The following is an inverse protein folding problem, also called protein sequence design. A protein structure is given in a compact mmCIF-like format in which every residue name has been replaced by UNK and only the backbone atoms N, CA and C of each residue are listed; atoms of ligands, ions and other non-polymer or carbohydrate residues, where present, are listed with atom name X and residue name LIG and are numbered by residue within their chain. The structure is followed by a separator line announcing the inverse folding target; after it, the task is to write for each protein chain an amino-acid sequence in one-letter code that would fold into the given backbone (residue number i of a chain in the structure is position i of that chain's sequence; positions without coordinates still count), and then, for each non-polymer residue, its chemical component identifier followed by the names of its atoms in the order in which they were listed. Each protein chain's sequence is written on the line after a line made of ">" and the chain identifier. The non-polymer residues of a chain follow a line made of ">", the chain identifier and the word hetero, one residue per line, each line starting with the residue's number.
data_IF_071482592308
#
_entry.id   IF_071482592308
#
_cell.length_a   1.000
_cell.length_b   1.000
_cell.length_c   1.000
_cell.angle_alpha   90.00
_cell.angle_beta   90.00
_cell.angle_gamma   90.00
#
_symmetry.space_group_name_H-M   'P 1'
#
loop_
_entity.id
_entity.type
_entity.pdbx_description
1 polymer ?
#
# COMPACT_ATOMS: atom_id res chain seq x y z
N UNK A 1 -41.06 48.69 53.28
CA UNK A 1 -42.59 48.09 52.19
C UNK A 1 -42.76 46.90 51.65
N UNK A 2 -43.28 45.95 52.39
CA UNK A 2 -44.10 44.86 51.96
C UNK A 2 -43.55 43.74 51.43
N UNK A 3 -43.23 42.68 51.70
CA UNK A 3 -43.39 41.28 51.77
C UNK A 3 -44.51 40.70 51.93
N UNK A 4 -45.76 39.65 51.31
CA UNK A 4 -46.91 39.72 52.01
C UNK A 4 -46.54 38.09 52.54
N UNK A 5 -47.21 37.34 53.60
CA UNK A 5 -47.30 36.24 54.61
C UNK A 5 -47.76 35.02 54.06
N UNK A 6 -47.25 34.01 54.30
CA UNK A 6 -47.38 32.44 54.01
C UNK A 6 -48.77 31.76 54.72
N UNK A 7 -49.73 32.46 53.96
CA UNK A 7 -50.74 31.13 54.59
C UNK A 7 -51.67 30.93 53.66
N UNK A 8 -51.16 30.10 52.55
CA UNK A 8 -51.34 29.28 51.49
C UNK A 8 -51.01 27.94 50.90
N UNK A 9 -50.66 26.99 51.71
CA UNK A 9 -50.54 25.85 51.65
C UNK A 9 -50.99 24.91 52.27
N UNK A 10 -51.96 24.15 51.96
CA UNK A 10 -53.05 23.05 52.08
C UNK A 10 -52.14 21.93 52.96
N UNK A 11 -52.17 21.86 54.11
CA UNK A 11 -51.59 20.73 55.32
C UNK A 11 -52.98 19.71 54.65
N UNK A 12 -51.89 18.28 54.32
CA UNK A 12 -52.80 16.88 53.92
C UNK A 12 -52.68 16.46 55.26
N UNK A 13 -53.56 15.77 56.06
CA UNK A 13 -53.49 15.48 57.42
C UNK A 13 -53.18 13.55 57.19
N UNK A 14 -53.14 13.44 58.47
CA UNK A 14 -53.11 12.38 59.14
C UNK A 14 -52.41 11.03 58.83
N UNK A 15 -51.37 10.79 59.48
CA UNK A 15 -50.68 8.91 59.71
C UNK A 15 -51.98 8.30 60.31
N UNK A 16 -51.55 7.59 59.29
CA UNK A 16 -52.39 5.93 59.52
C UNK A 16 -51.84 4.79 60.34
N UNK A 17 -52.01 4.10 61.21
CA UNK A 17 -51.16 3.08 61.57
C UNK A 17 -51.04 1.50 60.85
N UNK A 18 -50.10 1.47 60.70
CA UNK A 18 -49.60 -0.09 59.74
C UNK A 18 -49.13 -0.85 61.13
N UNK A 19 -50.33 -2.40 60.65
CA UNK A 19 -49.99 -2.88 61.69
C UNK A 19 -48.68 -4.43 62.04
N UNK A 20 -48.33 -4.36 62.71
CA UNK A 20 -47.20 -5.62 62.68
C UNK A 20 -46.98 -6.47 62.49
N UNK A 21 -46.41 -7.40 61.44
CA UNK A 21 -47.20 -8.55 61.07
C UNK A 21 -45.62 -9.45 62.07
N UNK A 22 -45.97 -9.96 62.69
CA UNK A 22 -45.36 -11.30 63.34
C UNK A 22 -45.01 -12.42 62.45
N UNK A 23 -44.25 -12.71 61.27
CA UNK A 23 -44.17 -14.20 60.73
C UNK A 23 -43.97 -15.24 61.28
N UNK A 24 -44.48 -15.82 61.67
CA UNK A 24 -45.05 -17.09 62.13
C UNK A 24 -43.61 -18.04 61.81
N UNK A 25 -42.65 -18.54 62.16
CA UNK A 25 -41.86 -19.83 62.26
C UNK A 25 -41.83 -20.55 61.52
N UNK A 26 -42.92 -21.11 61.44
CA UNK A 26 -43.45 -22.16 60.64
C UNK A 26 -43.36 -21.69 58.51
N UNK A 27 -43.64 -20.27 58.36
CA UNK A 27 -43.96 -20.26 56.83
C UNK A 27 -42.63 -20.53 56.73
N UNK A 28 -41.19 -20.28 57.50
CA UNK A 28 -40.17 -19.69 56.79
C UNK A 28 -39.44 -20.86 56.02
N UNK A 29 -40.15 -22.48 56.69
CA UNK A 29 -39.80 -24.11 56.70
C UNK A 29 -40.37 -23.85 55.36
N UNK A 30 -41.85 -23.91 55.19
CA UNK A 30 -42.60 -24.19 54.25
C UNK A 30 -42.03 -23.31 52.32
N UNK A 31 -41.24 -22.55 52.89
CA UNK A 31 -40.91 -21.66 52.11
C UNK A 31 -39.14 -21.97 51.55
N UNK A 32 -38.68 -22.53 52.66
CA UNK A 32 -37.25 -23.28 52.24
C UNK A 32 -37.88 -24.83 51.72
N UNK A 33 -38.47 -25.20 52.28
CA UNK A 33 -38.79 -26.93 51.63
C UNK A 33 -39.60 -26.42 49.99
N UNK A 34 -40.16 -25.31 50.09
CA UNK A 34 -40.92 -24.93 47.99
C UNK A 34 -39.67 -24.63 47.45
N UNK A 35 -38.30 -23.62 47.95
CA UNK A 35 -37.05 -23.65 47.23
C UNK A 35 -36.76 -25.13 46.67
N UNK A 36 -36.04 -25.90 48.13
CA UNK A 36 -35.55 -27.48 47.99
C UNK A 36 -36.38 -28.08 46.63
N UNK A 37 -37.35 -28.07 46.87
CA UNK A 37 -38.26 -28.75 45.86
C UNK A 37 -37.91 -28.36 44.47
N UNK A 38 -38.25 -26.84 43.96
CA UNK A 38 -37.97 -26.28 42.86
C UNK A 38 -36.66 -26.81 42.38
N UNK A 39 -35.83 -26.55 43.16
CA UNK A 39 -33.92 -26.41 43.42
C UNK A 39 -33.64 -28.51 42.68
N UNK A 40 -34.92 -29.57 43.10
CA UNK A 40 -34.79 -30.61 42.78
C UNK A 40 -35.56 -30.79 41.42
N UNK A 41 -36.82 -30.15 41.29
CA UNK A 41 -37.56 -30.48 40.25
C UNK A 41 -37.37 -29.51 38.94
N UNK A 42 -35.94 -28.58 39.38
CA UNK A 42 -35.31 -27.30 38.06
C UNK A 42 -34.28 -27.15 38.72
N UNK A 43 -33.28 -28.75 38.44
CA UNK A 43 -31.98 -28.45 38.65
C UNK A 43 -31.76 -27.18 37.60
N UNK A 44 -30.78 -26.69 37.96
CA UNK A 44 -30.00 -25.31 37.01
C UNK A 44 -29.56 -25.87 35.94
N UNK A 45 -29.72 -26.20 34.97
CA UNK A 45 -29.30 -26.29 33.63
C UNK A 45 -28.39 -24.71 33.54
N UNK A 46 -27.14 -25.61 34.09
CA UNK A 46 -26.07 -24.79 32.90
C UNK A 46 -26.31 -25.01 31.39
N UNK A 47 -27.31 -23.50 31.58
CA UNK A 47 -27.77 -23.31 30.04
C UNK A 47 -26.27 -24.08 28.90
N UNK A 48 -26.16 -24.90 27.93
CA UNK A 48 -25.97 -25.47 27.10
C UNK A 48 -26.01 -23.85 26.26
N UNK A 49 -25.04 -23.31 25.77
CA UNK A 49 -25.33 -22.05 24.96
C UNK A 49 -26.11 -22.58 23.88
N UNK A 50 -27.14 -21.81 23.71
CA UNK A 50 -27.38 -22.28 21.82
C UNK A 50 -26.77 -21.37 20.85
N UNK A 51 -26.07 -21.88 19.78
CA UNK A 51 -24.84 -21.82 19.36
C UNK A 51 -25.09 -20.18 19.19
N UNK A 52 -24.83 -19.49 19.66
CA UNK A 52 -24.47 -17.83 19.80
C UNK A 52 -23.82 -17.36 17.96
N UNK A 53 -24.79 -16.61 17.62
CA UNK A 53 -23.81 -15.58 16.68
C UNK A 53 -23.37 -14.75 17.69
N UNK A 54 -21.92 -14.97 17.13
CA UNK A 54 -21.19 -14.14 17.97
C UNK A 54 -19.83 -14.53 18.84
N UNK A 55 -19.08 -15.87 18.61
CA UNK A 55 -18.12 -16.79 18.78
C UNK A 55 -17.24 -14.56 18.17
N UNK A 56 -16.17 -14.59 19.63
CA UNK A 56 -15.38 -13.58 19.49
C UNK A 56 -14.73 -14.15 18.68
N UNK A 57 -13.93 -14.28 17.54
CA UNK A 57 -13.06 -15.09 17.29
C UNK A 57 -12.15 -14.76 17.63
N UNK A 58 -11.06 -14.65 18.75
CA UNK A 58 -9.68 -14.83 19.12
C UNK A 58 -8.60 -14.70 18.29
N UNK A 59 -8.38 -13.85 17.22
CA UNK A 59 -7.46 -13.57 16.23
C UNK A 59 -6.05 -13.67 16.84
N UNK A 60 -5.36 -14.99 16.77
CA UNK A 60 -4.23 -14.79 16.73
C UNK A 60 -2.88 -13.87 16.30
N UNK A 61 -2.71 -13.03 16.42
CA UNK A 61 -1.94 -12.13 15.73
C UNK A 61 -0.38 -12.09 15.19
N UNK A 62 -0.18 -13.29 16.18
CA UNK A 62 1.75 -13.55 16.06
C UNK A 62 1.34 -14.03 14.57
N UNK A 63 0.66 -15.21 13.99
CA UNK A 63 0.86 -16.19 12.84
C UNK A 63 0.43 -15.00 11.73
N UNK A 64 0.52 -13.58 11.75
CA UNK A 64 0.48 -12.87 11.24
C UNK A 64 1.80 -11.84 11.20
N UNK A 65 2.02 -11.36 9.56
CA UNK A 65 3.32 -10.53 9.59
C UNK A 65 3.09 -9.77 8.49
N UNK A 66 3.13 -8.47 8.87
CA UNK A 66 3.91 -7.28 7.43
C UNK A 66 5.04 -7.64 6.98
N UNK A 67 5.76 -7.53 5.35
CA UNK A 67 6.48 -7.75 4.83
C UNK A 67 6.63 -6.48 4.55
N UNK A 68 8.35 -6.17 4.47
CA UNK A 68 8.97 -5.17 3.92
C UNK A 68 10.25 -5.80 3.25
N UNK A 69 10.94 -4.79 2.28
CA UNK A 69 12.41 -5.22 1.38
C UNK A 69 13.19 -4.01 1.64
N UNK A 70 14.25 -3.92 1.52
CA UNK A 70 15.56 -2.70 1.00
C UNK A 70 16.16 -3.60 0.72
N UNK A 71 16.38 -3.27 -1.24
CA UNK A 71 17.37 -3.11 -1.65
C UNK A 71 18.91 -2.04 -1.51
N UNK A 72 18.39 -0.91 -1.13
CA UNK A 72 19.54 0.09 -0.97
C UNK A 72 19.11 0.99 -0.01
N UNK A 73 19.62 1.86 0.35
CA UNK A 73 19.85 3.30 1.79
C UNK A 73 18.72 3.59 1.63
N UNK A 74 18.00 4.19 0.34
CA UNK A 74 16.90 4.39 0.25
C UNK A 74 15.27 3.90 0.67
N UNK A 75 15.65 2.55 0.01
CA UNK A 75 14.55 1.55 0.22
C UNK A 75 14.05 1.07 1.84
N UNK A 76 15.84 1.16 2.26
CA UNK A 76 15.40 0.76 3.90
C UNK A 76 15.01 1.86 4.64
N UNK A 77 15.09 3.10 4.32
CA UNK A 77 14.86 4.52 5.28
C UNK A 77 13.19 3.92 4.51
N UNK A 78 12.59 3.85 3.53
CA UNK A 78 11.41 4.13 3.31
C UNK A 78 10.99 2.60 4.02
N UNK A 79 11.13 1.26 3.61
CA UNK A 79 10.89 0.37 4.34
C UNK A 79 10.61 0.98 6.00
N UNK A 80 11.32 1.31 6.62
CA UNK A 80 11.69 2.31 7.96
C UNK A 80 10.37 2.84 8.29
N UNK A 81 10.14 4.34 7.28
CA UNK A 81 8.64 4.95 7.19
C UNK A 81 7.71 4.06 7.49
N UNK A 82 7.49 2.67 6.43
CA UNK A 82 6.18 1.86 6.51
C UNK A 82 6.01 1.46 7.74
N UNK A 83 7.07 0.66 8.41
CA UNK A 83 7.25 0.58 9.44
C UNK A 83 6.77 1.08 10.59
N UNK A 84 7.29 2.75 10.78
CA UNK A 84 6.60 3.56 11.58
C UNK A 84 5.41 3.61 11.72
N UNK A 85 4.54 3.99 9.73
CA UNK A 85 3.17 4.46 9.96
C UNK A 85 2.42 2.54 10.48
N UNK A 86 3.04 1.55 10.31
CA UNK A 86 2.52 0.36 10.95
C UNK A 86 2.10 0.46 12.23
N UNK A 87 3.43 1.03 12.76
CA UNK A 87 3.51 1.34 14.54
C UNK A 87 2.14 2.46 14.74
N UNK A 88 2.11 3.28 14.26
CA UNK A 88 1.41 4.57 14.36
C UNK A 88 -0.06 4.37 14.14
N UNK A 89 -0.36 3.37 13.36
CA UNK A 89 -2.12 2.41 13.09
C UNK A 89 -2.58 1.52 13.83
N UNK A 90 -1.31 1.06 15.39
CA UNK A 90 -1.63 -0.06 15.90
C UNK A 90 -1.78 -1.16 15.63
N UNK A 91 -1.36 -1.39 14.32
CA UNK A 91 -1.48 -2.59 13.37
C UNK A 91 -0.73 -3.59 14.43
N UNK A 92 -1.30 -4.77 14.68
CA UNK A 92 -1.04 -6.15 15.35
C UNK A 92 -0.62 -7.01 15.08
N UNK A 93 0.23 -7.50 13.63
CA UNK A 93 0.50 -8.18 13.31
C UNK A 93 2.50 -8.19 13.15
N UNK A 94 3.17 -9.06 13.34
CA UNK A 94 4.16 -9.11 13.39
C UNK A 94 4.58 -8.20 11.67
N UNK A 95 6.18 -7.66 12.41
CA UNK A 95 6.47 -7.34 11.14
C UNK A 95 7.99 -7.55 10.67
N UNK A 96 7.82 -7.65 9.46
CA UNK A 96 9.67 -8.38 8.93
C UNK A 96 10.10 -7.69 8.18
N UNK A 97 11.34 -7.26 8.16
CA UNK A 97 12.20 -7.01 6.81
C UNK A 97 13.73 -7.57 6.38
N UNK A 98 13.71 -7.55 5.28
CA UNK A 98 14.16 -8.27 4.04
C UNK A 98 15.31 -7.21 4.14
N UNK A 99 16.51 -7.49 4.28
CA UNK A 99 17.77 -6.39 3.82
C UNK A 99 18.60 -7.17 3.33
N UNK A 100 19.83 -6.62 2.43
CA UNK A 100 21.24 -7.17 2.21
C UNK A 100 21.80 -7.62 3.34
N UNK A 101 22.08 -9.18 3.19
CA UNK A 101 23.19 -10.04 4.11
C UNK A 101 24.58 -9.10 4.81
N UNK A 102 24.97 -8.19 3.39
CA UNK A 102 26.49 -8.24 4.16
C UNK A 102 25.92 -6.47 4.97
N UNK A 103 24.88 -6.42 5.20
CA UNK A 103 24.83 -5.22 6.30
C UNK A 103 24.46 -5.42 7.16
N UNK A 104 24.91 -5.19 8.77
CA UNK A 104 24.95 -5.66 10.04
C UNK A 104 24.27 -4.49 10.63
N UNK A 105 24.01 -4.70 12.16
CA UNK A 105 23.32 -3.92 13.29
C UNK A 105 23.90 -3.24 14.28
N UNK A 106 25.58 -3.90 13.88
CA UNK A 106 26.61 -3.17 14.94
C UNK A 106 26.81 -1.03 14.29
N UNK A 107 25.79 -0.39 15.06
CA UNK A 107 26.67 0.92 14.67
C UNK A 107 27.87 1.06 15.20
N UNK A 108 28.83 1.50 14.06
CA UNK A 108 30.18 1.49 14.10
C UNK A 108 30.57 3.04 14.26
N UNK A 109 29.54 4.23 14.00
CA UNK A 109 29.89 5.53 14.29
C UNK A 109 28.50 6.17 13.36
N UNK A 110 28.51 7.51 14.50
CA UNK A 110 27.24 8.85 14.00
C UNK A 110 26.88 8.29 12.60
N UNK A 111 27.58 8.22 11.51
CA UNK A 111 27.82 8.15 10.06
C UNK A 111 26.82 7.29 9.93
N UNK A 112 27.03 5.55 10.35
CA UNK A 112 26.60 4.79 9.52
C UNK A 112 25.18 4.64 9.89
N UNK A 113 24.48 5.25 8.73
CA UNK A 113 22.97 5.24 8.80
C UNK A 113 22.53 4.06 8.31
N UNK A 114 22.45 3.14 7.89
CA UNK A 114 22.35 1.50 7.23
C UNK A 114 22.22 0.96 8.65
N UNK A 115 22.90 0.71 9.73
CA UNK A 115 22.95 -0.17 10.98
C UNK A 115 22.52 0.79 11.89
N UNK A 116 22.11 2.02 11.83
CA UNK A 116 21.03 2.94 13.11
C UNK A 116 19.71 2.70 12.14
N UNK A 117 19.82 2.82 11.37
CA UNK A 117 18.07 2.27 10.78
C UNK A 117 17.04 1.20 10.66
N UNK A 118 18.64 0.06 10.59
CA UNK A 118 18.11 -1.72 10.84
C UNK A 118 17.58 -1.34 12.71
N UNK A 119 19.07 -1.18 13.52
CA UNK A 119 18.78 -1.03 14.57
C UNK A 119 16.76 -0.27 15.02
N UNK A 120 16.96 0.72 14.50
CA UNK A 120 15.51 1.99 14.67
C UNK A 120 14.38 0.63 14.11
N UNK A 121 14.65 -0.05 13.31
CA UNK A 121 13.57 -0.92 12.31
C UNK A 121 13.08 -2.04 13.64
N UNK A 122 14.32 -2.52 14.23
CA UNK A 122 14.42 -3.77 15.18
C UNK A 122 13.74 -3.19 16.58
N UNK A 123 14.59 -2.02 17.24
CA UNK A 123 14.29 -1.82 18.66
C UNK A 123 12.86 -1.07 18.95
N UNK A 124 12.80 0.04 17.83
CA UNK A 124 11.56 0.83 17.79
C UNK A 124 10.13 0.50 17.30
N UNK A 125 10.23 -0.44 15.84
CA UNK A 125 9.36 -0.76 15.85
C UNK A 125 8.88 -2.33 15.79
N UNK A 126 10.06 -3.36 16.19
CA UNK A 126 9.65 -4.21 16.54
C UNK A 126 9.78 -5.06 15.12
N UNK A 127 10.42 -4.86 14.08
CA UNK A 127 10.49 -5.33 13.07
C UNK A 127 11.45 -6.58 13.26
N UNK A 128 11.18 -7.96 12.90
CA UNK A 128 12.01 -9.12 12.37
C UNK A 128 12.88 -8.37 11.47
N UNK A 129 14.68 -8.55 11.76
CA UNK A 129 15.57 -8.53 10.78
C UNK A 129 15.80 -10.14 9.90
N UNK A 130 15.79 -9.77 8.55
CA UNK A 130 16.08 -11.19 8.10
C UNK A 130 17.13 -10.79 6.69
N UNK A 131 18.11 -10.90 7.27
CA UNK A 131 19.74 -10.73 6.26
C UNK A 131 19.34 -11.47 4.97
N UNK A 132 19.12 -11.19 4.01
CA UNK A 132 18.98 -12.20 2.66
C UNK A 132 20.34 -12.02 1.81
N UNK A 133 20.16 -12.83 1.07
CA UNK A 133 20.74 -12.25 -0.66
C UNK A 133 19.47 -12.01 -1.19
N UNK A 134 20.09 -10.97 -2.09
CA UNK A 134 18.79 -10.29 -2.85
C UNK A 134 18.27 -11.27 -4.10
N UNK A 135 17.01 -11.11 -4.11
CA UNK A 135 16.80 -11.39 -5.76
C UNK A 135 16.68 -10.41 -6.65
N UNK A 136 17.20 -11.36 -7.42
CA UNK A 136 17.31 -10.27 -8.51
C UNK A 136 17.50 -10.70 -10.25
N UNK A 137 16.58 -9.99 -10.69
CA UNK A 137 16.53 -10.72 -12.34
C UNK A 137 17.27 -10.32 -13.25
N UNK A 138 18.03 -10.38 -14.49
CA UNK A 138 18.67 -9.59 -15.54
C UNK A 138 17.79 -9.61 -16.55
N UNK A 139 18.04 -8.39 -17.53
CA UNK A 139 17.28 -8.07 -18.62
C UNK A 139 18.27 -7.38 -19.58
N UNK A 140 18.78 -7.79 -20.80
CA UNK A 140 19.28 -7.92 -21.67
C UNK A 140 18.77 -6.62 -22.20
N UNK A 141 19.96 -5.18 -22.21
CA UNK A 141 19.36 -3.98 -22.89
C UNK A 141 20.40 -4.14 -24.19
N UNK A 142 20.19 -2.42 -24.48
CA UNK A 142 21.01 -2.19 -25.73
C UNK A 142 22.47 -2.04 -25.01
N UNK A 143 22.06 -1.30 -23.54
CA UNK A 143 23.53 -0.55 -23.23
C UNK A 143 24.15 -1.19 -22.35
N UNK A 144 23.69 -3.15 -22.63
CA UNK A 144 24.22 -3.72 -21.61
C UNK A 144 23.08 -4.61 -20.03
N UNK A 145 23.55 -5.25 -19.67
CA UNK A 145 22.88 -6.02 -18.36
C UNK A 145 21.85 -5.03 -17.60
N UNK A 146 20.76 -5.22 -17.10
CA UNK A 146 19.83 -4.44 -15.93
C UNK A 146 19.73 -5.70 -15.19
N UNK A 147 19.22 -4.83 -13.66
CA UNK A 147 18.89 -6.07 -12.55
C UNK A 147 17.57 -5.20 -12.36
N UNK A 148 16.75 -6.29 -11.92
CA UNK A 148 15.67 -5.54 -11.09
C UNK A 148 15.49 -6.80 -9.95
N UNK A 149 15.59 -5.87 -9.07
CA UNK A 149 15.52 -6.40 -7.48
C UNK A 149 14.09 -6.50 -6.65
N UNK A 150 12.81 -5.64 -7.53
CA UNK A 150 12.18 -5.64 -6.90
C UNK A 150 11.11 -7.04 -6.48
N UNK A 151 11.57 -8.01 -7.05
CA UNK A 151 11.09 -9.40 -6.68
C UNK A 151 11.78 -9.72 -5.58
N UNK A 152 12.77 -9.61 -4.90
CA UNK A 152 13.27 -9.35 -3.18
C UNK A 152 11.71 -9.71 -2.25
N UNK A 153 10.78 -8.62 -2.59
CA UNK A 153 9.54 -8.83 -2.24
C UNK A 153 8.97 -10.33 -1.71
N UNK A 154 9.20 -11.22 -2.96
CA UNK A 154 8.75 -12.73 -3.07
C UNK A 154 9.67 -13.61 -1.95
N UNK A 155 10.25 -13.35 -1.18
CA UNK A 155 10.95 -13.63 -0.28
C UNK A 155 10.09 -14.11 1.21
N UNK A 156 8.90 -13.52 1.31
CA UNK A 156 7.83 -13.04 1.63
C UNK A 156 7.31 -14.50 1.38
N UNK A 157 7.21 -15.17 0.40
CA UNK A 157 6.73 -16.81 0.48
C UNK A 157 7.01 -17.50 1.21
N UNK A 158 8.49 -17.44 1.81
CA UNK A 158 9.50 -18.81 2.37
C UNK A 158 8.94 -18.18 3.66
N UNK A 159 8.22 -17.43 4.36
CA UNK A 159 7.57 -17.14 5.77
C UNK A 159 6.81 -18.06 6.02
N UNK A 160 6.67 -19.16 6.28
CA UNK A 160 5.82 -20.43 6.42
C UNK A 160 5.54 -20.89 7.76
N UNK A 161 6.33 -20.04 8.86
CA UNK A 161 5.93 -19.74 9.78
C UNK A 161 5.22 -19.25 10.45
N UNK A 162 4.10 -18.03 9.26
CA UNK A 162 3.09 -17.23 9.44
C UNK A 162 1.67 -18.04 8.48
N UNK A 163 0.81 -18.05 9.14
CA UNK A 163 0.01 -18.21 8.12
C UNK A 163 -0.92 -17.52 7.21
N UNK A 164 -0.49 -15.79 7.23
CA UNK A 164 -0.21 -15.12 6.42
C UNK A 164 0.61 -13.74 6.10
N UNK A 165 0.96 -14.08 5.56
CA UNK A 165 1.84 -12.29 5.13
C UNK A 165 1.07 -11.10 3.71
N UNK A 166 1.18 -9.90 4.55
CA UNK A 166 0.94 -8.74 3.74
C UNK A 166 2.32 -8.42 3.33
N UNK A 167 2.84 -8.71 2.06
CA UNK A 167 4.13 -7.53 1.28
C UNK A 167 3.66 -6.98 0.43
N UNK A 168 4.71 -5.79 1.09
CA UNK A 168 4.28 -4.32 0.58
C UNK A 168 5.55 -3.92 -0.12
N UNK A 169 4.76 -3.18 -1.28
CA UNK A 169 5.94 -2.49 -2.20
C UNK A 169 6.61 -1.26 -1.85
N UNK A 170 8.52 -1.14 -2.53
CA UNK A 170 8.60 0.32 -1.77
C UNK A 170 7.47 1.60 -2.40
N UNK A 171 8.36 2.51 -1.87
CA UNK A 171 8.00 3.99 -2.42
C UNK A 171 6.02 4.02 -2.73
N UNK A 172 5.39 3.46 -1.09
CA UNK A 172 4.12 3.63 -1.08
C UNK A 172 4.25 4.75 0.26
N UNK A 173 2.62 4.94 0.89
CA UNK A 173 2.50 5.67 2.15
C UNK A 173 1.00 5.25 2.37
N UNK A 174 1.20 4.36 3.54
CA UNK A 174 0.28 4.06 4.25
C UNK A 174 -0.67 4.94 5.02
N UNK A 175 -1.93 4.65 4.69
CA UNK A 175 -2.57 5.98 5.38
C UNK A 175 -3.93 5.20 6.52
N UNK A 176 -4.03 4.10 6.60
CA UNK A 176 -4.26 3.67 7.56
C UNK A 176 -3.97 2.17 7.72
N UNK A 177 -4.33 1.39 8.63
CA UNK A 177 -4.48 0.04 8.60
C UNK A 177 -4.89 -0.74 7.96
N UNK A 178 -4.16 -1.87 7.41
CA UNK A 178 -4.75 -2.87 6.45
C UNK A 178 -4.66 -4.57 7.53
N UNK A 179 -4.88 -4.14 8.71
CA UNK A 179 -5.36 -5.79 9.74
C UNK A 179 -6.44 -6.58 9.09
N UNK A 180 -7.72 -5.92 8.88
CA UNK A 180 -8.30 -6.75 8.16
C UNK A 180 -8.35 -7.72 6.87
N UNK A 181 -7.16 -7.36 6.12
CA UNK A 181 -6.72 -8.08 5.11
C UNK A 181 -6.18 -9.81 5.63
N UNK A 182 -5.75 -9.64 6.91
CA UNK A 182 -5.37 -10.94 7.46
C UNK A 182 -6.49 -11.74 7.68
N UNK A 183 -7.71 -11.30 7.27
CA UNK A 183 -9.18 -12.12 7.81
C UNK A 183 -10.07 -12.57 6.50
N UNK A 184 -9.53 -12.14 5.03
CA UNK A 184 -10.00 -12.78 3.95
C UNK A 184 -9.66 -14.45 4.44
N UNK A 185 -10.96 -15.15 3.14
CA UNK A 185 -11.23 -16.32 3.33
C UNK A 185 -9.46 -16.97 2.66
N UNK A 186 -9.69 -18.17 2.68
CA UNK A 186 -8.08 -18.79 2.40
C UNK A 186 -8.25 -18.90 0.67
N UNK A 187 -6.92 -18.48 0.63
CA UNK A 187 -6.28 -18.16 -0.71
C UNK A 187 -4.93 -18.01 -1.04
N UNK A 188 -4.22 -18.43 -1.65
CA UNK A 188 -2.74 -18.78 -2.07
C UNK A 188 -2.17 -16.90 -2.05
N UNK A 189 -3.21 -16.00 -2.89
CA UNK A 189 -2.70 -14.99 -2.39
C UNK A 189 -4.07 -14.29 -3.22
N UNK A 190 -4.20 -12.80 -2.79
CA UNK A 190 -4.85 -11.96 -2.78
C UNK A 190 -4.55 -10.14 -3.11
N UNK A 191 -4.66 -9.69 -4.02
CA UNK A 191 -3.73 -8.93 -4.77
C UNK A 191 -5.15 -7.93 -5.48
N UNK A 192 -4.75 -6.20 -5.03
CA UNK A 192 -5.37 -5.39 -6.01
C UNK A 192 -5.30 -5.46 -7.52
N UNK A 193 -6.18 -5.32 -8.20
CA UNK A 193 -6.37 -4.74 -9.95
C UNK A 193 -5.06 -3.75 -10.18
N UNK A 194 -4.24 -3.68 -11.19
CA UNK A 194 -3.58 -2.39 -11.82
C UNK A 194 -4.82 -1.85 -12.55
N UNK A 195 -5.44 -0.87 -12.35
CA UNK A 195 -6.56 -0.45 -12.98
C UNK A 195 -5.58 0.56 -14.36
N UNK A 196 -4.59 0.79 -13.91
CA UNK A 196 -4.02 1.78 -14.97
C UNK A 196 -3.68 0.98 -16.15
N UNK A 197 -3.07 0.18 -16.41
CA UNK A 197 -2.80 -0.76 -17.74
C UNK A 197 -3.37 -0.86 -18.75
N UNK A 198 -3.42 -0.88 -19.83
CA UNK A 198 -3.92 -0.81 -20.86
C UNK A 198 -4.86 -2.19 -21.08
N UNK A 199 -3.84 -3.10 -20.72
CA UNK A 199 -4.77 -4.63 -20.76
C UNK A 199 -6.11 -4.64 -20.00
N UNK A 200 -7.62 -5.24 -20.24
CA UNK A 200 -8.41 -5.17 -19.89
C UNK A 200 -8.41 -7.49 -19.70
N UNK A 201 -9.07 -8.22 -19.14
CA UNK A 201 -8.96 -7.77 -18.05
C UNK A 201 -7.56 -7.25 -17.28
N UNK A 202 -7.76 -6.38 -15.94
CA UNK A 202 -6.47 -5.77 -15.30
C UNK A 202 -5.94 -6.73 -15.11
N UNK A 203 -4.37 -6.59 -15.17
CA UNK A 203 -3.69 -8.09 -14.19
C UNK A 203 -3.86 -7.49 -12.76
N UNK A 204 -2.88 -7.99 -12.15
CA UNK A 204 -3.00 -7.80 -10.48
C UNK A 204 -1.84 -7.41 -10.08
N UNK A 205 -1.92 -5.97 -9.24
CA UNK A 205 -0.57 -5.06 -9.17
C UNK A 205 -0.22 -5.73 -8.07
N UNK A 206 1.56 -5.74 -7.60
CA UNK A 206 2.06 -6.11 -6.90
C UNK A 206 2.23 -5.51 -5.35
N UNK A 207 1.86 -3.75 -5.76
CA UNK A 207 1.90 -3.57 -4.56
C UNK A 207 1.47 -3.61 -3.36
N UNK A 208 0.34 -4.50 -3.20
CA UNK A 208 0.15 -5.25 -1.95
C UNK A 208 -0.26 -6.30 -2.16
N UNK A 209 0.67 -7.56 -1.60
CA UNK A 209 0.23 -9.17 -2.13
C UNK A 209 -0.07 -9.60 -0.40
N UNK A 210 -1.36 -10.32 -0.11
CA UNK A 210 -1.70 -10.75 0.97
C UNK A 210 -1.32 -12.35 0.78
N UNK A 211 -0.05 -12.99 0.95
CA UNK A 211 0.16 -14.22 0.79
C UNK A 211 -0.12 -15.44 1.85
N UNK A 212 -0.56 -16.26 1.17
CA UNK A 212 -0.55 -17.17 2.13
C UNK A 212 0.74 -18.26 1.87
N UNK A 213 2.01 -18.05 2.64
CA UNK A 213 3.17 -18.57 2.72
C UNK A 213 3.61 -20.23 2.08
N UNK A 214 4.79 -20.15 1.14
CA UNK A 214 4.90 -21.06 0.72
C UNK A 214 6.28 -21.25 0.23
N UNK A 215 7.28 -22.38 0.33
CA UNK A 215 8.41 -22.13 0.23
C UNK A 215 8.36 -23.22 -1.11
N UNK A 216 7.86 -23.84 -1.58
CA UNK A 216 7.64 -24.16 -2.79
C UNK A 216 7.14 -23.40 -3.84
N UNK A 217 6.30 -22.24 -3.86
CA UNK A 217 6.08 -21.31 -4.30
C UNK A 217 7.50 -20.25 -4.96
N UNK A 218 7.86 -20.21 -3.34
CA UNK A 218 9.03 -19.35 -3.50
C UNK A 218 10.71 -19.73 -4.95
N UNK A 219 10.64 -21.28 -4.29
CA UNK A 219 11.13 -22.02 -5.17
C UNK A 219 11.25 -21.92 -6.60
N UNK A 220 10.00 -22.01 -6.92
CA UNK A 220 9.33 -22.08 -8.43
C UNK A 220 9.41 -20.78 -9.03
N UNK A 221 9.31 -19.43 -8.00
CA UNK A 221 9.63 -17.82 -8.82
C UNK A 221 11.30 -18.03 -8.82
N UNK A 222 12.17 -18.53 -7.83
CA UNK A 222 13.56 -18.38 -7.92
C UNK A 222 14.07 -19.15 -9.10
N UNK A 223 13.47 -19.76 -9.72
CA UNK A 223 13.46 -20.76 -11.19
C UNK A 223 13.44 -20.12 -12.16
N UNK A 224 11.85 -19.41 -12.22
CA UNK A 224 11.56 -18.65 -13.70
C UNK A 224 12.46 -17.41 -13.23
N UNK A 225 12.94 -16.53 -12.37
CA UNK A 225 13.96 -15.93 -12.07
C UNK A 225 15.45 -16.08 -12.84
N UNK A 226 16.02 -17.17 -12.82
CA UNK A 226 17.36 -17.84 -13.59
C UNK A 226 16.60 -17.52 -15.08
N UNK A 227 15.75 -17.90 -15.93
CA UNK A 227 15.50 -17.98 -17.01
C UNK A 227 15.77 -16.24 -17.81
N UNK A 228 15.95 -15.16 -16.79
CA UNK A 228 15.95 -13.93 -17.25
C UNK A 228 14.32 -13.28 -17.29
N UNK A 229 14.57 -11.60 -17.64
CA UNK A 229 13.65 -11.05 -17.80
C UNK A 229 13.48 -10.59 -18.90
N UNK A 230 11.73 -10.10 -19.63
CA UNK A 230 11.69 -8.96 -20.96
C UNK A 230 12.55 -7.78 -20.34
N UNK A 231 13.58 -7.17 -21.11
CA UNK A 231 14.44 -6.19 -20.93
C UNK A 231 13.67 -5.16 -20.86
N UNK A 232 12.35 -4.62 -21.19
CA UNK A 232 11.56 -3.48 -20.73
C UNK A 232 11.17 -3.89 -19.56
N UNK A 233 10.69 -4.90 -19.60
CA UNK A 233 10.04 -4.87 -17.87
C UNK A 233 10.74 -5.01 -16.77
N UNK A 234 11.81 -5.39 -17.07
CA UNK A 234 13.21 -4.62 -16.05
C UNK A 234 13.33 -3.83 -15.94
N UNK A 235 14.10 -2.64 -16.84
CA UNK A 235 14.36 -1.63 -17.03
C UNK A 235 12.91 -0.74 -16.22
N UNK A 236 11.55 -1.24 -16.34
CA UNK A 236 10.56 -0.54 -15.89
C UNK A 236 10.08 -0.98 -14.11
N UNK A 237 11.16 -1.66 -13.29
CA UNK A 237 10.62 -2.43 -12.50
C UNK A 237 9.35 -3.33 -12.47
N UNK A 238 9.01 -3.89 -13.20
CA UNK A 238 7.54 -4.22 -13.56
C UNK A 238 7.92 -5.75 -13.63
N UNK A 239 8.85 -6.46 -13.37
CA UNK A 239 8.64 -8.01 -13.69
C UNK A 239 8.55 -8.86 -12.76
N UNK A 240 8.28 -8.08 -11.94
CA UNK A 240 7.45 -8.76 -10.47
C UNK A 240 6.37 -8.88 -10.44
N UNK A 241 5.44 -8.15 -11.14
CA UNK A 241 3.80 -8.08 -12.05
C UNK A 241 3.99 -9.02 -13.05
N UNK A 242 4.73 -9.15 -13.56
CA UNK A 242 4.82 -10.35 -14.84
C UNK A 242 4.80 -11.85 -14.11
N UNK A 243 5.68 -12.29 -13.22
CA UNK A 243 6.19 -13.52 -12.62
C UNK A 243 4.59 -14.25 -11.81
N UNK A 244 3.82 -12.94 -11.51
CA UNK A 244 3.38 -13.08 -10.28
C UNK A 244 1.65 -13.44 -10.85
N UNK A 245 1.55 -13.03 -12.20
CA UNK A 245 0.40 -12.77 -12.84
C UNK A 245 0.18 -14.24 -14.07
N UNK A 246 1.56 -14.44 -14.79
CA UNK A 246 1.81 -15.66 -15.09
C UNK A 246 1.17 -16.94 -14.21
N UNK A 247 1.72 -16.50 -12.79
CA UNK A 247 1.49 -17.87 -11.81
C UNK A 247 -0.16 -17.38 -11.46
N UNK A 248 -0.46 -16.36 -10.47
CA UNK A 248 -1.86 -16.43 -9.45
C UNK A 248 -3.07 -15.21 -10.99
N UNK A 249 -2.72 -15.41 -11.57
CA UNK A 249 -3.81 -14.47 -12.33
C UNK A 249 -5.11 -15.40 -12.72
N UNK A 250 -5.44 -16.72 -12.80
CA UNK A 250 -6.48 -17.71 -12.49
C UNK A 250 -7.13 -17.76 -10.82
N UNK A 251 -6.07 -17.73 -10.11
CA UNK A 251 -5.92 -18.45 -8.80
C UNK A 251 -6.44 -17.55 -7.74
N UNK A 252 -5.58 -16.18 -8.22
CA UNK A 252 -5.62 -15.33 -6.73
C UNK A 252 -6.99 -15.02 -6.36
N UNK A 253 -7.21 -14.45 -5.06
CA UNK A 253 -8.55 -13.45 -4.76
C UNK A 253 -8.29 -11.62 -5.40
N UNK A 254 -9.27 -11.28 -6.21
CA UNK A 254 -9.43 -10.41 -6.55
C UNK A 254 -9.55 -9.04 -5.21
N UNK A 255 -8.57 -8.19 -4.77
CA UNK A 255 -8.91 -7.10 -4.20
C UNK A 255 -9.55 -6.30 -4.68
N UNK A 256 -10.29 -5.24 -4.74
CA UNK A 256 -10.93 -4.32 -4.91
C UNK A 256 -9.29 -3.21 -5.33
N UNK A 257 -9.50 -2.13 -6.24
CA UNK A 257 -8.20 -1.33 -6.17
C UNK A 257 -8.29 -0.18 -5.16
N UNK A 258 -9.63 -0.02 -4.47
CA UNK A 258 -10.29 0.84 -3.92
C UNK A 258 -10.43 0.07 -2.71
N UNK A 259 -9.95 0.49 -1.26
CA UNK A 259 -8.97 1.69 -1.02
C UNK A 259 -7.55 1.31 -1.10
N UNK A 260 -7.04 -0.11 -1.67
CA UNK A 260 -5.63 -0.91 -1.78
C UNK A 260 -4.30 -0.14 -2.54
N UNK A 261 -4.98 0.17 -3.98
CA UNK A 261 -4.10 0.77 -4.59
C UNK A 261 -3.90 2.51 -5.69
N UNK A 262 -4.86 3.36 -4.85
CA UNK A 262 -4.41 4.54 -5.00
C UNK A 262 -2.86 4.75 -5.33
N UNK A 263 -3.02 5.99 -6.66
CA UNK A 263 -1.66 6.35 -7.28
C UNK A 263 -1.49 7.86 -7.01
N UNK A 264 -0.08 8.05 -6.97
CA UNK A 264 0.03 9.63 -6.70
C UNK A 264 -0.56 10.21 -8.37
N UNK A 265 -0.41 9.20 -9.38
CA UNK A 265 -0.43 9.79 -10.51
C UNK A 265 -1.78 10.03 -11.25
N UNK A 266 -2.40 9.47 -10.24
CA UNK A 266 -4.59 9.83 -10.50
C UNK A 266 -4.82 10.97 -10.45
N UNK A 267 -4.26 11.60 -9.77
CA UNK A 267 -4.46 13.10 -9.12
C UNK A 267 -4.25 14.00 -10.29
N UNK A 268 -3.25 13.27 -11.34
CA UNK A 268 -2.59 14.24 -12.50
C UNK A 268 -3.46 14.09 -13.41
N UNK A 269 -4.40 12.73 -13.60
CA UNK A 269 -5.12 12.67 -14.84
C UNK A 269 -6.40 13.49 -15.18
N UNK A 270 -7.11 13.40 -16.23
CA UNK A 270 -8.33 14.46 -16.32
C UNK A 270 -9.30 13.17 -16.40
N UNK A 271 -8.94 11.79 -16.60
CA UNK A 271 -9.66 11.06 -16.75
C UNK A 271 -9.54 9.64 -15.98
N UNK A 272 -11.00 9.40 -14.83
CA UNK A 272 -11.09 9.04 -13.95
C UNK A 272 -11.20 7.55 -13.91
N UNK A 273 -12.11 7.29 -15.45
CA UNK A 273 -13.32 6.40 -15.27
C UNK A 273 -12.69 4.74 -15.25
N UNK A 274 -11.37 4.61 -15.32
CA UNK A 274 -10.58 3.58 -15.03
C UNK A 274 -10.74 3.04 -13.51
N UNK A 275 -10.12 4.39 -12.38
CA UNK A 275 -10.17 4.42 -11.60
C UNK A 275 -11.37 4.14 -10.57
N UNK A 276 -13.04 4.82 -10.74
CA UNK A 276 -13.82 4.64 -10.30
C UNK A 276 -14.77 4.11 -10.69
N UNK A 277 -14.28 3.07 -11.79
CA UNK A 277 -15.10 1.97 -11.94
C UNK A 277 -16.31 1.82 -12.51
N UNK A 278 -16.92 2.92 -11.52
CA UNK A 278 -18.87 3.30 -11.93
C UNK A 278 -18.80 4.51 -12.97
N UNK A 279 -19.86 4.07 -14.10
CA UNK A 279 -20.13 5.33 -14.86
C UNK A 279 -20.66 6.36 -14.29
N UNK A 280 -20.90 6.36 -12.78
CA UNK A 280 -22.29 7.17 -12.33
C UNK A 280 -21.34 7.70 -11.12
N UNK A 281 -20.01 7.14 -10.66
CA UNK A 281 -19.13 8.11 -9.74
C UNK A 281 -18.53 9.21 -10.39
N UNK A 282 -18.75 10.42 -9.60
CA UNK A 282 -17.85 11.72 -10.22
C UNK A 282 -16.55 11.35 -9.06
N UNK A 283 -15.54 11.97 -9.49
CA UNK A 283 -14.27 11.93 -9.29
C UNK A 283 -14.18 13.42 -8.30
N UNK A 284 -13.63 13.43 -6.50
CA UNK A 284 -13.55 13.77 -5.56
C UNK A 284 -12.46 13.80 -4.69
N UNK A 285 -10.91 14.26 -5.19
CA UNK A 285 -10.23 14.11 -5.11
C UNK A 285 -9.79 13.89 -3.22
N UNK A 286 -10.82 14.97 -2.70
CA UNK A 286 -10.64 14.67 -0.89
C UNK A 286 -10.89 13.32 -0.48
N UNK A 287 -12.15 12.89 -1.07
CA UNK A 287 -13.20 12.43 -0.50
C UNK A 287 -12.27 10.37 -0.84
N UNK A 288 -11.53 10.86 -2.17
CA UNK A 288 -10.65 9.37 -2.80
C UNK A 288 -9.28 9.12 -1.62
N UNK A 289 -8.66 10.50 -1.59
CA UNK A 289 -7.74 10.81 -0.74
C UNK A 289 -8.40 9.92 1.07
N UNK A 290 -9.20 10.76 1.40
CA UNK A 290 -9.43 10.38 2.85
C UNK A 290 -10.05 8.49 2.94
N UNK A 291 -10.64 8.30 1.78
CA UNK A 291 -10.71 6.69 1.45
C UNK A 291 -9.39 5.72 1.16
N UNK A 292 -8.50 6.07 0.85
CA UNK A 292 -7.48 5.50 0.20
C UNK A 292 -6.93 5.17 1.74
N UNK A 293 -5.99 3.67 1.08
CA UNK A 293 -5.58 2.91 2.73
C UNK A 293 -3.54 2.99 2.15
N UNK A 294 -3.37 2.84 0.57
CA UNK A 294 -2.29 2.74 0.26
C UNK A 294 -2.15 4.06 -0.85
N UNK A 295 -1.40 4.93 -0.50
CA UNK A 295 -0.80 5.59 -1.85
C UNK A 295 0.51 5.39 -2.47
N UNK A 296 0.96 4.82 -3.54
CA UNK A 296 2.08 4.07 -4.20
C UNK A 296 2.08 5.17 -5.23
N UNK A 297 3.60 6.18 -5.08
CA UNK A 297 3.70 6.86 -5.85
C UNK A 297 4.45 6.42 -7.42
N UNK A 298 3.85 6.89 -8.77
CA UNK A 298 3.87 6.61 -9.68
C UNK A 298 3.89 7.68 -10.62
N UNK A 299 4.49 8.68 -10.66
CA UNK A 299 4.50 10.02 -11.81
C UNK A 299 5.78 9.76 -12.45
N UNK A 300 6.59 8.84 -13.02
CA UNK A 300 7.41 8.30 -13.87
C UNK A 300 7.14 9.55 -15.16
N UNK A 301 7.98 10.25 -15.70
CA UNK A 301 9.15 10.44 -15.50
C UNK A 301 9.88 11.29 -14.37
N UNK A 302 8.86 11.82 -13.76
CA UNK A 302 9.30 12.55 -12.18
C UNK A 302 10.23 11.42 -11.20
N UNK A 303 11.19 11.75 -10.38
CA UNK A 303 12.38 10.90 -10.01
C UNK A 303 11.19 10.13 -8.69
N UNK A 304 11.83 9.45 -8.02
CA UNK A 304 11.39 8.73 -6.90
C UNK A 304 11.08 10.26 -5.47
N UNK A 305 10.28 9.76 -5.00
CA UNK A 305 9.69 10.61 -4.05
C UNK A 305 11.39 11.12 -3.04
N UNK A 306 12.42 10.46 -3.44
CA UNK A 306 13.27 10.72 -2.16
C UNK A 306 13.97 11.60 -2.71
N UNK A 307 14.10 12.06 -4.23
CA UNK A 307 14.54 13.35 -4.80
C UNK A 307 13.36 14.77 -5.09
N UNK A 308 14.33 15.42 -4.50
CA UNK A 308 13.53 16.58 -4.85
C UNK A 308 13.59 16.86 -6.14
N UNK A 309 12.32 18.18 -6.45
CA UNK A 309 12.15 18.46 -7.71
C UNK A 309 12.58 20.08 -8.10
N UNK A 310 12.60 20.11 -9.51
CA UNK A 310 13.51 21.33 -9.92
C UNK A 310 12.25 22.17 -10.02
N UNK A 311 12.48 23.78 -10.22
CA UNK A 311 11.27 24.27 -10.79
C UNK A 311 10.46 24.04 -11.71
N UNK A 312 11.48 23.38 -12.96
CA UNK A 312 10.73 23.04 -14.02
C UNK A 312 10.15 22.03 -14.12
N UNK A 313 10.67 20.78 -13.10
CA UNK A 313 9.32 19.69 -12.96
C UNK A 313 8.74 19.94 -12.09
N UNK A 314 8.39 21.04 -11.52
CA UNK A 314 7.30 20.73 -10.42
C UNK A 314 5.98 21.14 -11.26
N UNK A 315 6.45 22.87 -12.31
CA UNK A 315 5.57 23.58 -12.98
C UNK A 315 5.41 22.40 -14.17
N UNK A 316 5.99 21.60 -14.72
CA UNK A 316 5.34 20.66 -15.94
C UNK A 316 4.93 19.51 -15.62
N UNK A 317 4.87 18.43 -13.78
CA UNK A 317 4.04 17.26 -13.69
C UNK A 317 3.56 18.02 -12.65
N UNK A 318 3.13 18.95 -11.85
CA UNK A 318 2.27 19.06 -11.12
C UNK A 318 0.24 19.33 -11.86
N UNK A 319 -0.43 18.61 -11.26
CA UNK A 319 -2.12 18.67 -11.62
C UNK A 319 -2.01 20.07 -11.86
N UNK A 320 -2.73 20.09 -13.04
CA UNK A 320 -2.52 21.29 -14.20
C UNK A 320 -4.55 22.16 -12.96
N UNK A 321 -4.69 21.39 -12.04
CA UNK A 321 -6.60 21.96 -11.69
C UNK A 321 -7.19 22.17 -12.98
N UNK A 322 -7.42 21.54 -14.13
CA UNK A 322 -8.24 21.50 -15.32
C UNK A 322 -7.72 22.65 -16.11
N UNK A 323 -6.69 22.18 -16.14
CA UNK A 323 -5.86 23.85 -16.83
C UNK A 323 -5.62 24.90 -16.27
N UNK A 324 -6.33 25.13 -15.25
CA UNK A 324 -6.09 26.22 -14.66
C UNK A 324 -4.66 26.38 -13.76
N UNK A 325 -4.35 27.88 -14.53
CA UNK A 325 -3.22 28.26 -13.51
C UNK A 325 -3.59 29.06 -12.55
N UNK A 326 -4.73 29.84 -12.28
CA UNK A 326 -5.22 30.96 -11.31
C UNK A 326 -5.26 29.38 -9.79
N UNK A 327 -5.22 29.36 -8.90
CA UNK A 327 -5.44 29.21 -7.29
C UNK A 327 -4.43 27.73 -7.69
N UNK A 328 -5.07 27.25 -6.29
CA UNK A 328 -4.91 25.64 -6.39
C UNK A 328 -5.65 24.60 -5.86
N UNK A 329 -6.57 23.84 -6.90
CA UNK A 329 -7.25 22.52 -6.63
C UNK A 329 -6.54 21.77 -5.70
N UNK A 330 -8.19 20.83 -5.12
CA UNK A 330 -8.03 19.66 -4.26
C UNK A 330 -6.49 18.67 -4.94
N UNK A 331 -6.38 18.52 -5.70
CA UNK A 331 -5.64 17.54 -6.78
C UNK A 331 -4.09 17.75 -6.30
N UNK A 332 -3.97 19.19 -6.93
CA UNK A 332 -2.97 20.05 -6.63
C UNK A 332 -1.98 19.57 -5.48
N UNK A 333 -3.36 20.55 -4.31
CA UNK A 333 -2.81 20.31 -2.76
C UNK A 333 -2.64 19.08 -2.46
N UNK A 334 -3.09 18.16 -2.65
CA UNK A 334 -3.08 16.60 -2.21
C UNK A 334 -1.81 16.14 -2.67
N UNK A 335 -1.81 16.54 -4.06
CA UNK A 335 -0.39 15.55 -4.56
C UNK A 335 0.87 16.25 -3.92
N UNK A 336 1.14 17.45 -4.08
CA UNK A 336 2.39 18.14 -3.41
C UNK A 336 2.13 17.68 -1.68
N UNK A 337 1.51 17.85 -1.10
CA UNK A 337 1.22 17.32 0.10
C UNK A 337 2.15 16.06 0.54
N UNK A 338 1.26 15.17 -0.50
CA UNK A 338 2.36 13.42 -0.29
C UNK A 338 3.32 13.26 -0.46
N UNK A 339 4.19 14.40 -1.25
CA UNK A 339 5.72 14.58 -1.86
C UNK A 339 6.31 15.22 -0.60
N UNK A 340 5.58 16.38 -0.05
CA UNK A 340 5.98 16.89 1.10
C UNK A 340 6.01 16.33 2.57
N UNK A 341 5.13 15.23 2.61
CA UNK A 341 4.70 14.64 4.29
C UNK A 341 5.91 13.49 3.29
N UNK A 342 6.41 13.00 2.34
CA UNK A 342 7.23 11.64 2.46
C UNK A 342 7.98 12.70 3.06
N UNK A 343 9.27 13.71 2.36
CA UNK A 343 9.96 14.24 2.74
C UNK A 343 10.65 14.36 4.19
N UNK A 344 9.08 14.94 4.41
CA UNK A 344 9.32 15.30 6.33
C UNK A 344 9.60 14.05 7.24
N UNK A 345 8.86 12.82 6.35
CA UNK A 345 9.05 11.92 7.24
C UNK A 345 10.40 11.05 6.73
N UNK A 346 11.25 11.29 5.77
CA UNK A 346 12.33 10.99 5.55
C UNK A 346 13.43 11.36 6.11
N UNK A 347 13.22 13.03 6.81
CA UNK A 347 14.12 13.64 7.55
C UNK A 347 14.01 13.49 8.94
N UNK A 348 12.46 13.41 9.70
CA UNK A 348 12.10 12.94 10.70
C UNK A 348 12.70 11.61 11.22
N UNK A 349 12.10 10.78 10.85
CA UNK A 349 12.45 9.38 10.91
C UNK A 349 13.78 8.67 10.89
N UNK A 350 13.86 8.92 9.49
CA UNK A 350 15.25 8.63 9.15
C UNK A 350 16.94 9.04 9.82
N UNK A 351 16.65 10.56 9.53
CA UNK A 351 17.10 11.45 9.86
C UNK A 351 18.14 11.74 8.25
N UNK A 352 17.58 11.26 7.01
CA UNK A 352 18.30 11.10 5.71
C UNK A 352 17.41 12.25 5.04
N UNK A 353 18.57 13.14 4.74
CA UNK A 353 18.15 14.40 3.53
C UNK A 353 17.21 13.81 2.35
N UNK A 354 16.35 14.45 1.34
CA UNK A 354 16.22 14.45 0.10
C UNK A 354 17.05 14.49 -0.78
N UNK A 355 17.91 13.70 -1.80
CA UNK A 355 18.45 13.95 -2.84
C UNK A 355 18.36 15.30 -3.99
N UNK A 356 19.21 15.64 -4.01
CA UNK A 356 19.46 16.81 -5.03
C UNK A 356 18.41 16.25 -6.80
N UNK A 357 17.68 17.63 -6.87
CA UNK A 357 17.06 17.56 -8.27
C UNK A 357 17.63 17.42 -9.13
N UNK A 358 17.69 16.61 -10.05
CA UNK A 358 18.49 15.74 -11.35
C UNK A 358 18.09 16.96 -12.07
N UNK A 359 18.48 17.10 -13.52
CA UNK A 359 18.59 17.64 -14.67
C UNK A 359 17.58 17.22 -15.35
N UNK A 360 16.47 18.15 -15.22
CA UNK A 360 14.79 17.89 -15.89
C UNK A 360 14.93 17.87 -17.36
N UNK A 361 16.15 18.69 -18.29
CA UNK A 361 16.09 18.85 -19.52
C UNK A 361 16.13 17.37 -19.57
N UNK A 362 17.84 16.42 -19.07
CA UNK A 362 18.01 15.11 -19.15
C UNK A 362 16.75 14.58 -19.18
N UNK A 363 16.31 14.21 -18.23
CA UNK A 363 15.28 13.45 -17.92
C UNK A 363 14.23 13.57 -19.38
N UNK A 364 13.61 14.37 -19.50
CA UNK A 364 12.67 15.12 -20.68
C UNK A 364 13.23 14.38 -21.87
N UNK A 365 14.65 14.36 -22.41
CA UNK A 365 15.48 13.49 -23.26
C UNK A 365 15.22 12.65 -23.56
N UNK A 366 15.62 11.33 -22.28
CA UNK A 366 16.01 10.18 -21.90
C UNK A 366 14.39 9.65 -22.30
N UNK A 367 13.39 9.96 -21.45
CA UNK A 367 11.82 9.24 -22.00
C UNK A 367 10.72 10.22 -23.08
N UNK A 368 11.84 10.67 -23.93
CA UNK A 368 11.44 11.08 -25.39
C UNK A 368 10.69 9.85 -26.57
N UNK A 369 9.56 10.13 -26.71
CA UNK A 369 9.71 8.59 -27.90
C UNK A 369 10.63 9.02 -28.68
N UNK A 370 10.95 7.77 -29.47
CA UNK A 370 11.89 7.70 -30.19
C UNK A 370 11.37 7.82 -31.93
N UNK A 371 10.40 8.22 -32.08
CA UNK A 371 8.97 9.01 -33.09
C UNK A 371 9.24 10.48 -32.96
N UNK A 372 9.73 10.74 -31.64
CA UNK A 372 9.99 12.54 -32.28
C UNK A 372 11.55 12.53 -32.76
N UNK A 373 12.25 12.12 -33.14
CA UNK A 373 13.58 11.94 -33.64
C UNK A 373 13.39 12.04 -35.31
N UNK A 374 12.49 12.79 -36.31
CA UNK A 374 12.39 13.10 -37.51
C UNK A 374 12.54 14.39 -38.04
N UNK A 375 13.55 15.32 -37.86
CA UNK A 375 13.34 16.53 -38.73
C UNK A 375 12.87 16.33 -40.25
N UNK A 376 11.87 17.07 -40.49
CA UNK A 376 11.39 17.26 -41.86
C UNK A 376 12.45 17.62 -42.74
N UNK A 377 13.30 17.10 -43.56
CA UNK A 377 13.43 17.34 -44.50
C UNK A 377 12.66 18.81 -45.19
N UNK A 378 13.41 19.43 -44.95
CA UNK A 378 12.85 21.09 -45.57
C UNK A 378 12.72 20.58 -47.62
N UNK A 379 12.22 20.96 -47.99
CA UNK A 379 12.20 21.53 -49.28
C UNK A 379 12.02 22.70 -49.27
N UNK A 380 13.51 22.89 -50.04
CA UNK A 380 13.98 24.41 -50.56
C UNK A 380 15.85 23.71 -51.07
N UNK A 381 16.21 23.45 -52.28
CA UNK A 381 17.32 24.34 -53.14
C UNK A 381 16.93 23.66 -54.71
N UNK A 382 15.66 24.97 -55.18
CA UNK A 382 16.47 25.00 -56.74
C UNK A 382 17.50 25.54 -56.82
N UNK A 383 18.55 24.82 -57.76
CA UNK A 383 19.06 25.78 -58.75
C UNK A 383 19.65 24.74 -59.47
N UNK A 384 19.56 24.83 -61.12
CA UNK A 384 20.14 25.12 -62.15
C UNK A 384 21.28 24.14 -62.60
N UNK A 385 20.77 23.16 -63.12
CA UNK A 385 21.99 22.53 -64.56
C UNK A 385 21.99 21.76 -65.64
N UNK A 386 22.22 22.28 -67.00
CA UNK A 386 21.99 22.02 -68.09
C UNK A 386 22.35 20.25 -68.10
N UNK A 387 21.27 20.24 -69.56
CA UNK A 387 21.46 19.23 -70.24
C UNK A 387 22.63 19.26 -71.32
N UNK A 388 23.75 18.19 -71.59
CA UNK A 388 23.26 17.71 -72.97
C UNK A 388 23.86 16.54 -73.13
N UNK A 389 22.91 15.71 -74.06
CA UNK A 389 23.19 15.26 -75.95
C UNK A 389 23.61 13.76 -75.72
N UNK A 390 22.83 12.33 -75.49
CA UNK A 390 22.48 11.29 -76.21
C UNK A 390 24.35 10.92 -76.74
N UNK A 391 24.28 9.70 -76.64
CA UNK A 391 24.69 8.83 -77.79
C UNK A 391 25.47 7.72 -77.49
N UNK A 392 24.93 6.41 -78.05
CA UNK A 392 25.84 5.32 -78.52
C UNK A 392 25.93 3.90 -77.21
N UNK A 393 25.26 2.99 -77.93
CA UNK A 393 25.46 1.31 -78.14
C UNK A 393 25.62 0.50 -76.79
N UNK A 394 25.64 -0.59 -77.65
CA UNK A 394 24.97 -1.89 -76.27
C UNK A 394 26.18 -2.97 -76.44
N UNK A 395 25.50 -3.85 -75.30
CA UNK A 395 25.48 -5.55 -75.44
C UNK A 395 25.52 -6.17 -74.08
N UNK A 396 24.32 -7.19 -74.10
CA UNK A 396 23.71 -8.27 -74.37
C UNK A 396 24.21 -9.46 -73.45
N UNK A 397 24.48 -9.69 -72.78
CA UNK A 397 24.48 -11.62 -72.33
C UNK A 397 25.39 -11.58 -70.57
N UNK A 398 24.74 -12.36 -69.89
CA UNK A 398 23.76 -13.52 -69.90
C UNK A 398 23.33 -13.45 -68.44
#
# INVERSE_FOLDING_TARGET
>A
MRRRRSDELPRFANEAEIPSFRLRRRHAYYLVGFLFVCWILYPSRNATPAPGTGDNIKVNWSNYAYSVYATDRGELCHAVMVLEALARFDSKADRVLFYPDHWDTKVDSSQDRDSQLLTLARDTYNAKLHPVKLLEVAGRSENGWKWDESVTKFLAFGLEYYDRVIALESEITLLDSLDELFLLPHTPVAMPRAYWTDSKPWPLSTTLMVIEPSLDELEKFKKRMLEGGDPMLVEMHRFDMEVINERFEESALVLPHRPYALRTAEFRRHDHSDYLGGANETWDAEKVYKEGKIVQFSDRPLPSPMVMWSEESLRDMQPDCGGSHEGTCAERRIWEGLYDDFRKRRRDVCKLLSLPAPDWNKIKEEFRPATAMKPSIDASSNETAAAPSASGGPLLGN
#
